data_IF_217434645492
#
_entry.id   IF_217434645492
#
_cell.length_a   1.000
_cell.length_b   1.000
_cell.length_c   1.000
_cell.angle_alpha   90.00
_cell.angle_beta   90.00
_cell.angle_gamma   90.00
#
_symmetry.space_group_name_H-M   'P 1'
#
loop_
_entity.id
_entity.type
_entity.pdbx_description
1 polymer ?
#
# COMPACT_ATOMS: atom_id res chain seq x y z
N UNK A 1 -67.98 -10.47 -36.50
CA UNK A 1 -67.74 -9.16 -36.79
C UNK A 1 -66.40 -8.32 -36.11
N UNK A 2 -66.09 -8.02 -37.30
CA UNK A 2 -65.24 -7.29 -37.56
C UNK A 2 -65.07 -6.09 -36.57
N UNK A 3 -64.17 -5.26 -36.22
CA UNK A 3 -63.51 -4.39 -35.75
C UNK A 3 -61.69 -4.21 -35.98
N UNK A 4 -61.38 -3.56 -36.60
CA UNK A 4 -59.77 -3.34 -37.50
C UNK A 4 -59.93 -1.69 -37.22
N UNK A 5 -59.03 -1.21 -36.35
CA UNK A 5 -58.75 0.31 -36.14
C UNK A 5 -57.16 0.31 -36.58
N UNK A 6 -57.11 0.61 -37.80
CA UNK A 6 -55.51 0.90 -38.45
C UNK A 6 -54.84 2.14 -37.95
N UNK A 7 -53.87 2.54 -37.43
CA UNK A 7 -52.96 3.54 -37.11
C UNK A 7 -52.07 3.96 -38.29
N UNK A 8 -52.56 5.11 -38.97
CA UNK A 8 -51.85 5.74 -39.92
C UNK A 8 -50.45 6.31 -39.57
N UNK A 9 -49.26 5.92 -40.21
CA UNK A 9 -48.11 6.45 -40.61
C UNK A 9 -48.18 7.51 -41.22
N UNK A 10 -47.53 8.64 -40.54
CA UNK A 10 -47.84 9.91 -41.52
C UNK A 10 -46.46 10.04 -41.86
N UNK A 11 -45.70 10.04 -43.04
CA UNK A 11 -44.35 10.41 -43.72
C UNK A 11 -44.27 12.05 -43.55
N UNK A 12 -43.28 12.50 -43.01
CA UNK A 12 -42.91 13.61 -43.47
C UNK A 12 -41.70 13.98 -44.20
N UNK A 13 -42.17 14.56 -45.09
CA UNK A 13 -40.71 14.80 -46.56
C UNK A 13 -39.82 16.04 -46.16
N UNK A 14 -38.64 15.80 -46.80
CA UNK A 14 -37.41 17.25 -46.26
C UNK A 14 -37.64 18.06 -46.79
N UNK A 15 -38.01 19.50 -46.34
CA UNK A 15 -37.96 20.77 -46.18
C UNK A 15 -36.43 21.25 -46.66
N UNK A 16 -36.05 21.65 -47.99
CA UNK A 16 -35.06 22.43 -48.03
C UNK A 16 -35.44 23.89 -47.26
N UNK A 17 -34.16 24.65 -47.04
CA UNK A 17 -34.18 25.62 -46.85
C UNK A 17 -32.41 26.07 -46.44
N UNK A 18 -32.08 26.44 -47.62
CA UNK A 18 -31.12 27.60 -48.00
C UNK A 18 -29.97 28.10 -46.87
N UNK A 19 -28.82 27.90 -47.46
CA UNK A 19 -27.55 28.67 -46.94
C UNK A 19 -28.01 29.99 -46.61
N UNK A 20 -27.31 30.50 -45.27
CA UNK A 20 -27.27 31.72 -44.95
C UNK A 20 -25.72 31.96 -44.63
N UNK A 21 -24.84 31.66 -44.98
CA UNK A 21 -23.25 32.00 -44.58
C UNK A 21 -23.92 33.94 -43.55
N UNK A 22 -23.42 33.73 -42.36
CA UNK A 22 -23.01 35.21 -42.03
C UNK A 22 -21.69 35.42 -41.49
N UNK A 23 -21.64 36.39 -43.08
CA UNK A 23 -20.62 37.60 -42.72
C UNK A 23 -19.38 37.97 -41.69
N UNK A 24 -18.80 37.38 -42.05
CA UNK A 24 -16.68 37.62 -40.60
C UNK A 24 -16.90 39.53 -40.89
N UNK A 25 -17.23 40.11 -40.13
CA UNK A 25 -16.77 41.93 -40.02
C UNK A 25 -15.29 41.23 -39.55
N UNK A 26 -14.45 41.59 -40.53
CA UNK A 26 -13.16 41.50 -39.93
C UNK A 26 -13.17 43.50 -39.18
N UNK A 27 -12.86 43.20 -37.43
CA UNK A 27 -12.81 44.29 -36.71
C UNK A 27 -11.27 44.38 -37.10
N UNK A 28 -10.50 45.27 -37.61
CA UNK A 28 -9.26 45.65 -37.61
C UNK A 28 -8.97 46.15 -35.98
N UNK A 29 -7.95 45.97 -35.48
CA UNK A 29 -7.83 46.54 -34.34
C UNK A 29 -6.33 46.92 -34.29
N UNK A 30 -5.69 48.40 -33.94
CA UNK A 30 -4.20 48.29 -33.96
C UNK A 30 -3.85 47.84 -33.04
N UNK A 31 -2.43 46.75 -33.35
CA UNK A 31 -2.09 46.50 -32.46
C UNK A 31 -0.73 47.74 -31.65
N UNK A 32 -0.91 48.05 -30.46
CA UNK A 32 -0.02 48.94 -30.19
C UNK A 32 1.18 47.97 -29.64
N UNK A 33 2.47 47.72 -30.11
CA UNK A 33 3.19 47.60 -30.07
C UNK A 33 3.85 47.90 -28.43
N UNK A 34 3.31 47.63 -27.08
CA UNK A 34 4.39 47.79 -25.84
C UNK A 34 5.96 47.34 -26.17
N UNK A 35 6.79 48.07 -26.40
CA UNK A 35 8.28 47.70 -26.15
C UNK A 35 8.23 47.56 -24.50
N UNK A 36 8.01 46.12 -23.82
CA UNK A 36 8.68 46.01 -22.80
C UNK A 36 10.10 45.81 -22.85
N UNK A 37 11.18 46.62 -22.25
CA UNK A 37 12.40 46.64 -21.85
C UNK A 37 12.48 45.19 -21.24
N UNK A 38 13.10 44.47 -21.54
CA UNK A 38 13.61 43.26 -21.30
C UNK A 38 15.09 43.43 -20.30
N UNK A 39 14.87 43.86 -18.53
CA UNK A 39 15.99 43.54 -18.13
C UNK A 39 16.34 42.68 -17.82
N UNK A 40 17.53 42.13 -18.02
CA UNK A 40 18.10 40.57 -17.92
C UNK A 40 18.28 40.84 -16.66
N UNK A 41 17.55 39.96 -15.58
CA UNK A 41 18.23 39.57 -14.22
C UNK A 41 18.63 38.29 -14.61
N UNK A 42 19.94 38.66 -14.81
CA UNK A 42 21.27 37.08 -14.58
C UNK A 42 21.02 36.60 -12.85
N UNK A 43 20.83 35.58 -13.28
CA UNK A 43 20.40 34.18 -12.49
C UNK A 43 22.06 34.27 -12.54
N UNK A 44 23.10 34.14 -11.09
CA UNK A 44 24.24 33.72 -11.10
C UNK A 44 23.88 31.85 -10.57
N UNK A 45 23.91 31.27 -11.86
CA UNK A 45 24.26 29.85 -11.60
C UNK A 45 25.36 30.22 -10.68
N UNK A 46 25.50 29.49 -9.71
CA UNK A 46 26.51 29.43 -9.18
C UNK A 46 27.35 27.85 -9.58
N UNK A 47 28.55 27.90 -10.47
CA UNK A 47 29.14 27.43 -11.11
C UNK A 47 29.57 26.10 -10.40
N UNK A 48 28.90 24.81 -9.81
CA UNK A 48 29.68 23.88 -9.35
C UNK A 48 30.81 23.88 -10.20
N UNK A 49 31.89 23.56 -9.78
CA UNK A 49 32.75 23.29 -10.70
C UNK A 49 33.80 22.32 -9.74
N UNK A 50 33.23 21.15 -10.62
CA UNK A 50 33.63 19.75 -10.38
C UNK A 50 35.24 20.11 -10.61
N UNK A 51 35.74 19.98 -9.28
CA UNK A 51 37.48 20.03 -9.41
C UNK A 51 37.81 18.07 -9.28
N UNK A 52 38.30 17.81 -10.41
CA UNK A 52 38.68 16.21 -10.84
C UNK A 52 39.87 16.55 -9.80
N UNK A 53 39.98 15.82 -8.66
CA UNK A 53 41.58 15.59 -8.57
C UNK A 53 42.06 14.05 -9.00
N UNK A 54 43.16 14.47 -9.80
CA UNK A 54 44.06 13.53 -10.25
C UNK A 54 44.87 12.86 -9.14
N UNK A 55 44.17 11.32 -9.25
CA UNK A 55 45.20 10.64 -8.23
C UNK A 55 46.81 10.46 -8.38
N UNK A 56 47.32 11.28 -8.20
CA UNK A 56 48.94 11.18 -8.59
C UNK A 56 49.61 12.32 -7.73
N UNK A 57 48.87 13.57 -7.77
CA UNK A 57 49.80 14.54 -6.61
C UNK A 57 50.23 13.97 -5.05
N UNK A 58 51.79 13.94 -4.84
CA UNK A 58 51.72 13.51 -3.91
C UNK A 58 51.22 15.01 -2.44
N UNK A 59 50.95 15.28 -1.86
CA UNK A 59 50.58 16.20 -0.81
C UNK A 59 51.19 14.88 0.57
N UNK A 60 52.34 15.76 0.86
CA UNK A 60 52.65 15.17 2.62
C UNK A 60 51.75 15.78 3.79
N UNK A 61 50.68 14.57 3.60
CA UNK A 61 49.57 15.09 4.43
C UNK A 61 48.93 13.39 4.73
N UNK A 62 48.65 12.79 6.08
CA UNK A 62 48.67 11.98 6.59
C UNK A 62 47.31 11.29 5.79
N UNK A 63 48.32 10.45 5.04
CA UNK A 63 47.19 9.17 4.42
C UNK A 63 46.65 8.13 5.44
N UNK A 64 45.56 7.65 5.89
CA UNK A 64 44.85 6.94 6.25
C UNK A 64 44.81 5.77 5.58
N UNK A 65 46.41 5.06 5.43
CA UNK A 65 46.21 3.71 5.32
C UNK A 65 46.00 2.63 6.16
N UNK A 66 44.92 2.65 5.71
CA UNK A 66 44.22 1.14 6.54
C UNK A 66 45.04 -0.01 6.16
N UNK A 67 46.40 -0.32 6.57
CA UNK A 67 46.82 -1.37 5.97
C UNK A 67 46.78 -2.98 6.67
N UNK A 68 45.39 -3.48 6.12
CA UNK A 68 45.32 -4.45 6.65
C UNK A 68 45.71 -5.61 6.83
N UNK A 69 46.90 -5.57 7.71
CA UNK A 69 48.21 -7.17 7.89
C UNK A 69 47.26 -8.43 7.77
N UNK A 70 47.60 -9.32 6.92
CA UNK A 70 46.90 -10.18 6.63
C UNK A 70 47.27 -11.49 7.52
N UNK A 71 48.25 -11.69 8.56
CA UNK A 71 48.69 -12.69 9.43
C UNK A 71 47.54 -11.99 10.68
N UNK A 72 47.18 -10.84 11.07
CA UNK A 72 46.07 -10.12 12.26
C UNK A 72 44.78 -10.54 11.82
N UNK A 73 44.62 -10.71 10.52
CA UNK A 73 42.86 -10.72 10.05
C UNK A 73 42.99 -12.19 10.43
N UNK A 74 44.03 -12.87 9.56
CA UNK A 74 43.96 -14.92 10.16
C UNK A 74 43.71 -15.07 11.59
N UNK A 75 44.35 -14.04 12.29
CA UNK A 75 44.69 -14.80 13.66
C UNK A 75 43.42 -13.98 14.47
N UNK A 76 42.87 -12.71 13.89
CA UNK A 76 41.33 -12.67 14.23
C UNK A 76 40.53 -13.29 14.10
N UNK A 77 40.37 -14.07 12.71
CA UNK A 77 39.56 -14.91 12.24
C UNK A 77 39.84 -16.23 12.50
N UNK A 78 40.61 -16.69 13.42
CA UNK A 78 41.04 -17.77 13.98
C UNK A 78 40.69 -17.79 15.35
N UNK A 79 40.12 -16.35 15.83
CA UNK A 79 40.12 -16.78 17.17
C UNK A 79 38.73 -16.29 17.19
N UNK A 80 37.61 -15.91 16.37
CA UNK A 80 36.23 -16.44 16.47
C UNK A 80 35.56 -17.66 16.76
N UNK A 81 34.70 -17.82 17.62
CA UNK A 81 34.14 -18.92 17.74
C UNK A 81 33.71 -19.53 16.46
N UNK A 82 34.59 -20.84 16.21
CA UNK A 82 34.08 -21.75 14.84
C UNK A 82 32.42 -21.76 15.05
N UNK A 83 31.61 -21.46 14.50
CA UNK A 83 30.22 -21.47 14.12
C UNK A 83 30.62 -22.99 13.54
N UNK A 84 30.42 -24.49 14.11
CA UNK A 84 29.97 -25.57 13.43
C UNK A 84 29.04 -24.67 12.09
N UNK A 85 28.86 -25.34 10.83
CA UNK A 85 28.15 -25.84 10.15
C UNK A 85 27.09 -26.05 10.71
N UNK A 86 26.06 -25.75 11.23
CA UNK A 86 24.60 -26.53 12.00
C UNK A 86 24.25 -27.74 10.37
N UNK A 87 24.19 -29.08 10.97
CA UNK A 87 24.05 -29.65 10.11
C UNK A 87 22.44 -29.15 9.62
N UNK A 88 22.26 -29.08 7.64
CA UNK A 88 21.01 -29.12 7.38
C UNK A 88 19.93 -29.44 8.21
N UNK A 89 19.26 -28.38 8.93
CA UNK A 89 18.22 -28.47 9.78
C UNK A 89 17.30 -29.14 8.82
N UNK A 90 16.29 -30.72 9.13
CA UNK A 90 15.71 -31.28 8.02
C UNK A 90 14.01 -30.35 8.51
N UNK A 91 14.20 -29.73 7.08
CA UNK A 91 12.88 -28.80 6.94
C UNK A 91 11.57 -29.65 7.36
N UNK A 92 11.68 -31.10 7.63
CA UNK A 92 10.77 -31.32 8.32
C UNK A 92 9.93 -30.72 9.97
N UNK A 93 11.17 -30.10 10.40
CA UNK A 93 11.27 -29.79 11.86
C UNK A 93 10.44 -28.13 12.29
N UNK A 94 10.66 -27.51 10.88
CA UNK A 94 9.99 -26.42 10.64
C UNK A 94 9.01 -25.81 9.93
N UNK A 95 7.69 -27.26 10.24
CA UNK A 95 6.85 -27.40 10.04
C UNK A 95 6.00 -26.40 11.20
N UNK A 96 5.70 -24.70 9.99
CA UNK A 96 4.66 -24.17 11.15
C UNK A 96 3.79 -24.75 12.07
N UNK A 97 3.74 -24.88 13.43
CA UNK A 97 2.49 -25.38 14.09
C UNK A 97 1.10 -25.89 14.05
N UNK A 98 0.84 -27.11 13.23
CA UNK A 98 -0.25 -27.06 12.75
C UNK A 98 -1.45 -26.55 13.65
N UNK A 99 -1.71 -25.76 12.68
CA UNK A 99 -2.97 -24.78 12.84
C UNK A 99 -4.13 -25.94 13.55
N UNK A 100 -4.73 -25.22 14.75
CA UNK A 100 -5.52 -25.81 15.35
C UNK A 100 -6.48 -26.75 14.55
N UNK A 101 -6.47 -27.63 15.39
CA UNK A 101 -7.26 -29.05 14.13
C UNK A 101 -8.56 -27.93 14.22
N UNK A 102 -9.11 -28.32 12.63
CA UNK A 102 -10.59 -27.57 12.00
C UNK A 102 -11.23 -28.27 13.32
N UNK A 103 -12.29 -27.59 14.05
CA UNK A 103 -13.38 -27.85 14.35
C UNK A 103 -13.85 -28.54 13.27
N UNK A 104 -14.53 -29.69 13.47
CA UNK A 104 -15.45 -30.91 13.19
C UNK A 104 -16.84 -30.84 12.70
N UNK A 105 -17.15 -29.60 12.13
CA UNK A 105 -18.22 -28.74 11.85
C UNK A 105 -17.96 -28.35 10.32
N UNK A 106 -19.47 -27.81 9.84
CA UNK A 106 -19.22 -27.55 8.13
C UNK A 106 -18.33 -26.21 8.22
N UNK A 107 -16.97 -26.10 7.72
CA UNK A 107 -16.17 -25.12 7.05
C UNK A 107 -16.75 -23.44 7.40
N UNK A 108 -16.48 -22.75 8.54
CA UNK A 108 -17.76 -21.43 8.00
C UNK A 108 -17.46 -20.80 6.91
N UNK A 109 -18.51 -20.27 6.35
CA UNK A 109 -18.81 -19.77 5.08
C UNK A 109 -18.51 -18.19 4.85
N UNK A 110 -17.21 -17.66 3.98
CA UNK A 110 -17.34 -16.48 3.77
C UNK A 110 -18.11 -15.45 3.92
N UNK A 111 -18.12 -14.58 4.75
CA UNK A 111 -19.39 -13.37 4.88
C UNK A 111 -19.14 -12.58 3.13
N UNK A 112 -18.51 -12.81 2.76
CA UNK A 112 -18.07 -11.86 1.15
C UNK A 112 -17.95 -13.07 0.18
N UNK A 113 -18.52 -14.22 0.18
CA UNK A 113 -18.46 -15.00 -0.68
C UNK A 113 -18.83 -14.68 -2.54
N UNK A 114 -19.58 -13.50 -2.61
CA UNK A 114 -20.21 -13.05 -3.69
C UNK A 114 -19.35 -12.09 -4.32
N UNK A 115 -18.09 -11.66 -3.12
CA UNK A 115 -17.30 -10.75 -3.70
C UNK A 115 -16.36 -11.76 -5.11
N UNK A 116 -16.14 -12.91 -4.04
CA UNK A 116 -14.78 -13.80 -5.19
C UNK A 116 -15.86 -14.75 -6.17
N UNK A 117 -16.65 -14.24 -6.41
CA UNK A 117 -17.68 -14.76 -7.60
C UNK A 117 -17.53 -14.15 -8.66
N UNK A 118 -16.92 -12.40 -8.26
CA UNK A 118 -16.90 -11.60 -9.47
C UNK A 118 -15.20 -11.17 -10.06
N UNK A 119 -14.70 -11.29 -8.40
CA UNK A 119 -12.86 -11.49 -8.65
C UNK A 119 -12.05 -12.41 -8.77
N UNK A 120 -11.54 -12.86 -8.97
CA UNK A 120 -10.59 -13.69 -9.52
C UNK A 120 -9.72 -14.39 -8.81
N UNK A 121 -9.66 -15.20 -7.68
CA UNK A 121 -8.74 -15.78 -6.61
C UNK A 121 -7.32 -16.21 -6.94
N UNK A 122 -7.32 -16.43 -8.70
CA UNK A 122 -5.82 -17.56 -8.86
C UNK A 122 -4.73 -16.74 -9.17
N UNK A 123 -3.25 -16.80 -8.45
CA UNK A 123 -1.96 -16.23 -8.87
C UNK A 123 -2.09 -16.12 -9.82
N UNK A 124 -2.26 -16.46 -11.10
CA UNK A 124 -1.85 -16.11 -12.75
C UNK A 124 -2.91 -14.90 -13.36
N UNK A 125 -3.84 -14.90 -12.46
CA UNK A 125 -4.96 -14.09 -12.91
C UNK A 125 -5.49 -12.71 -12.81
N UNK A 126 -3.79 -11.79 -12.95
CA UNK A 126 -3.10 -10.43 -12.59
C UNK A 126 -4.22 -9.26 -12.99
N UNK A 127 -4.43 -9.42 -14.14
CA UNK A 127 -4.89 -8.43 -15.16
C UNK A 127 -6.07 -7.75 -14.70
N UNK A 128 -6.15 -6.18 -14.64
CA UNK A 128 -7.61 -5.79 -14.19
C UNK A 128 -7.48 -6.17 -12.99
N UNK A 129 -7.39 -7.20 -11.93
CA UNK A 129 -7.89 -7.60 -11.01
C UNK A 129 -8.26 -6.57 -9.90
N UNK A 130 -7.15 -6.10 -9.39
CA UNK A 130 -7.26 -4.94 -8.63
C UNK A 130 -8.40 -3.86 -8.42
N UNK A 131 -8.11 -3.63 -9.99
CA UNK A 131 -9.50 -2.48 -10.29
C UNK A 131 -10.89 -2.89 -10.29
N UNK A 132 -10.82 -4.22 -10.54
CA UNK A 132 -11.94 -5.09 -10.50
C UNK A 132 -12.47 -5.51 -8.81
N UNK A 133 -11.91 -5.60 -8.12
CA UNK A 133 -11.75 -6.06 -6.70
C UNK A 133 -12.32 -4.82 -6.16
N UNK A 134 -11.40 -3.46 -6.26
CA UNK A 134 -12.20 -2.50 -5.71
C UNK A 134 -13.51 -2.08 -6.11
N UNK A 135 -14.03 -2.09 -7.75
CA UNK A 135 -15.10 -2.04 -7.65
C UNK A 135 -16.15 -2.76 -7.13
N UNK A 136 -15.88 -4.33 -6.80
CA UNK A 136 -16.59 -4.93 -6.34
C UNK A 136 -17.12 -4.78 -4.77
N UNK A 137 -16.42 -4.37 -3.88
CA UNK A 137 -16.92 -4.16 -2.42
C UNK A 137 -17.64 -3.64 -2.75
N UNK A 138 -18.43 -2.92 -3.41
CA UNK A 138 -19.51 -2.29 -3.34
C UNK A 138 -21.10 -2.95 -4.17
N UNK A 139 -20.44 -4.09 -4.50
CA UNK A 139 -22.05 -4.32 -5.58
C UNK A 139 -22.43 -5.94 -5.60
N UNK A 140 -22.20 -6.18 -3.91
CA UNK A 140 -23.03 -7.10 -3.44
C UNK A 140 -24.21 -7.53 -3.75
N UNK A 141 -25.18 -8.81 -3.15
CA UNK A 141 -26.37 -8.91 -3.78
C UNK A 141 -27.37 -7.99 -3.23
N UNK A 142 -28.20 -7.46 -3.30
CA UNK A 142 -29.57 -6.61 -2.51
C UNK A 142 -28.52 -5.01 -2.14
N UNK A 143 -27.20 -5.16 -2.88
CA UNK A 143 -26.58 -3.61 -2.31
C UNK A 143 -25.56 -3.48 -1.56
N UNK A 144 -25.31 -4.73 -1.08
CA UNK A 144 -24.71 -4.68 -0.01
C UNK A 144 -23.30 -4.70 -0.23
N UNK A 145 -22.35 -4.14 0.61
CA UNK A 145 -21.37 -3.56 0.70
C UNK A 145 -20.47 -3.83 1.65
N UNK A 146 -18.78 -4.30 1.30
CA UNK A 146 -18.16 -4.74 2.15
C UNK A 146 -17.73 -3.56 3.36
N UNK A 147 -17.91 -3.93 4.58
CA UNK A 147 -17.65 -2.98 5.90
C UNK A 147 -16.06 -2.52 5.77
N UNK A 148 -15.90 -1.20 5.72
CA UNK A 148 -15.15 -0.30 5.90
C UNK A 148 -15.30 -0.16 7.17
N UNK A 149 -13.62 0.16 8.31
CA UNK A 149 -13.92 1.11 9.48
C UNK A 149 -14.26 2.78 9.12
N UNK A 150 -14.70 3.22 9.77
CA UNK A 150 -15.29 4.57 10.10
C UNK A 150 -13.78 5.62 9.65
N UNK A 151 -13.76 6.56 8.79
CA UNK A 151 -12.80 7.47 8.63
C UNK A 151 -12.59 8.13 9.88
N UNK A 152 -13.12 8.46 10.81
CA UNK A 152 -12.81 8.65 11.90
C UNK A 152 -11.83 8.25 12.93
N UNK A 153 -12.02 6.84 12.87
CA UNK A 153 -11.48 5.77 13.20
C UNK A 153 -9.50 5.52 12.82
N UNK A 154 -9.99 5.64 11.69
CA UNK A 154 -8.82 5.88 10.46
C UNK A 154 -7.53 6.77 11.07
N UNK A 155 -8.29 7.83 11.16
CA UNK A 155 -8.29 9.22 11.69
C UNK A 155 -7.35 9.17 12.62
N UNK A 156 -8.38 8.68 14.22
CA UNK A 156 -7.75 8.45 15.14
C UNK A 156 -6.45 7.22 15.57
N UNK A 157 -6.07 7.05 14.39
CA UNK A 157 -4.90 6.21 14.40
C UNK A 157 -3.60 6.63 13.59
N UNK A 158 -4.35 7.06 12.57
CA UNK A 158 -3.21 8.30 12.15
C UNK A 158 -2.70 9.20 12.89
N UNK A 159 -3.42 9.70 13.72
CA UNK A 159 -2.87 10.58 14.89
C UNK A 159 -1.84 10.39 15.41
N UNK A 160 -2.06 9.00 16.18
CA UNK A 160 -1.30 8.24 17.20
C UNK A 160 0.05 7.72 16.75
N UNK A 161 -0.04 6.84 15.68
CA UNK A 161 0.81 6.03 14.79
C UNK A 161 1.70 6.91 13.77
N UNK A 162 0.45 7.24 12.41
CA UNK A 162 1.23 7.93 11.39
C UNK A 162 2.80 8.62 11.38
N UNK A 163 3.24 9.01 12.35
CA UNK A 163 4.56 9.00 12.03
C UNK A 163 5.75 8.16 11.90
N UNK A 164 4.69 7.16 13.08
CA UNK A 164 6.07 6.07 12.90
C UNK A 164 5.82 5.06 11.72
N UNK A 165 4.23 5.30 11.54
CA UNK A 165 3.82 4.35 10.24
C UNK A 165 5.06 4.84 8.95
N UNK A 166 5.21 6.46 9.12
CA UNK A 166 6.26 6.94 7.84
C UNK A 166 7.41 6.67 7.89
N UNK A 167 7.54 6.95 9.03
CA UNK A 167 9.26 6.20 9.13
C UNK A 167 9.65 4.77 8.60
N UNK A 168 8.74 3.63 9.55
CA UNK A 168 8.67 2.17 8.71
C UNK A 168 8.68 2.36 7.36
N UNK A 169 7.69 2.86 6.58
CA UNK A 169 7.19 2.94 5.00
C UNK A 169 8.44 3.58 4.02
N UNK A 170 9.70 5.03 4.93
CA UNK A 170 10.61 5.13 4.23
C UNK A 170 11.61 3.90 3.41
N UNK A 171 11.74 4.51 1.80
CA UNK A 171 12.74 3.47 1.31
C UNK A 171 11.93 1.83 1.45
N UNK A 172 10.96 1.83 0.94
CA UNK A 172 9.90 0.09 0.89
C UNK A 172 9.10 0.89 -0.39
N UNK A 173 8.45 -0.02 -1.20
CA UNK A 173 7.33 -0.05 -2.03
C UNK A 173 6.02 -0.04 -1.48
N UNK A 174 5.85 0.27 0.29
CA UNK A 174 4.47 -0.13 1.15
C UNK A 174 3.49 1.16 1.26
N UNK A 175 2.94 1.33 0.61
CA UNK A 175 2.15 2.85 1.04
C UNK A 175 2.07 2.86 2.57
N UNK A 176 1.85 3.74 3.61
CA UNK A 176 1.74 4.23 4.30
C UNK A 176 0.35 4.35 4.63
N UNK A 177 -0.80 4.53 3.69
CA UNK A 177 -1.92 4.35 3.47
C UNK A 177 -2.47 2.51 3.56
N UNK A 178 -1.75 1.88 3.19
CA UNK A 178 -2.11 0.41 3.01
C UNK A 178 -1.84 -0.15 5.05
N UNK A 179 -0.54 0.15 5.20
CA UNK A 179 -0.54 0.30 6.74
C UNK A 179 -1.35 0.88 7.86
N UNK A 180 -1.72 1.50 7.43
CA UNK A 180 -3.47 2.33 8.16
C UNK A 180 -4.58 1.25 8.38
N UNK A 181 -4.75 0.79 6.97
CA UNK A 181 -5.89 0.17 6.90
C UNK A 181 -5.44 -1.25 7.57
N UNK A 182 -4.54 -2.01 7.03
CA UNK A 182 -4.02 -3.27 8.03
C UNK A 182 -4.10 -3.32 9.55
N UNK A 183 -3.69 -2.22 10.00
CA UNK A 183 -3.96 -1.65 11.59
C UNK A 183 -5.02 -1.95 11.73
N UNK A 184 -6.02 -0.50 11.00
CA UNK A 184 -7.49 -0.86 10.85
C UNK A 184 -8.28 -2.05 10.97
N UNK A 185 -8.01 -2.75 10.51
CA UNK A 185 -8.47 -4.63 10.35
C UNK A 185 -7.83 -5.42 11.40
N UNK A 186 -6.59 -5.42 11.73
CA UNK A 186 -5.96 -6.76 12.44
C UNK A 186 -6.34 -5.64 13.93
N UNK A 187 -6.08 -4.93 14.64
CA UNK A 187 -6.08 -4.78 16.26
C UNK A 187 -6.96 -3.41 16.44
N UNK A 188 -7.62 -3.03 15.36
CA UNK A 188 -8.49 -1.07 15.41
C UNK A 188 -7.94 -0.16 16.07
N UNK A 189 -6.27 -0.39 16.18
CA UNK A 189 -5.26 0.39 16.68
C UNK A 189 -4.62 0.04 17.81
N UNK A 190 -5.47 -1.13 18.20
CA UNK A 190 -4.96 -1.33 20.00
C UNK A 190 -3.20 -2.23 19.86
N UNK A 191 -2.22 -1.69 20.66
CA UNK A 191 -1.40 -2.27 20.88
C UNK A 191 -1.09 -3.44 21.32
N UNK A 192 -1.88 -3.87 22.25
CA UNK A 192 -2.11 -4.85 23.52
C UNK A 192 -2.64 -5.85 22.73
N UNK A 193 -3.02 -5.72 21.38
CA UNK A 193 -4.09 -6.60 20.97
C UNK A 193 -3.45 -8.55 20.75
N UNK A 194 -4.28 -9.12 21.24
CA UNK A 194 -3.74 -10.34 21.00
C UNK A 194 -4.94 -11.13 20.85
N UNK A 195 -4.77 -12.06 19.52
CA UNK A 195 -5.89 -12.71 18.76
C UNK A 195 -5.76 -14.36 19.68
N UNK A 196 -6.58 -15.38 19.65
CA UNK A 196 -6.49 -16.45 19.72
C UNK A 196 -5.55 -17.38 19.42
N UNK A 197 -5.20 -17.21 17.73
CA UNK A 197 -3.94 -17.44 17.65
C UNK A 197 -2.38 -16.92 17.89
N UNK A 198 -2.74 -16.30 19.03
CA UNK A 198 -1.56 -16.13 19.44
C UNK A 198 -0.62 -14.73 18.87
N UNK A 199 -1.64 -13.83 17.81
CA UNK A 199 -0.55 -13.03 16.98
C UNK A 199 -1.27 -11.73 17.71
N UNK A 200 -0.14 -10.61 17.72
CA UNK A 200 0.26 -9.84 19.14
C UNK A 200 0.24 -8.08 18.52
N UNK A 201 -0.31 -7.13 18.85
CA UNK A 201 -0.37 -5.85 18.12
C UNK A 201 -0.53 -5.13 17.17
N UNK A 202 -0.41 -3.93 16.92
CA UNK A 202 -0.96 -3.43 15.99
C UNK A 202 -1.02 -3.72 14.26
N UNK A 203 -0.23 -4.31 13.99
CA UNK A 203 -0.71 -5.21 12.70
C UNK A 203 -0.15 -6.56 13.44
N UNK A 204 -1.01 -7.41 14.61
CA UNK A 204 -1.31 -8.47 14.52
C UNK A 204 -0.12 -9.77 14.26
N UNK A 205 1.27 -9.31 14.17
CA UNK A 205 2.47 -10.07 13.98
C UNK A 205 2.25 -11.45 14.74
N UNK A 206 2.17 -12.62 14.30
CA UNK A 206 2.37 -14.07 14.91
C UNK A 206 4.12 -14.31 15.62
N UNK A 207 4.70 -14.38 16.72
CA UNK A 207 5.89 -14.99 17.07
C UNK A 207 6.75 -15.35 16.42
N UNK A 208 6.31 -16.14 14.99
CA UNK A 208 7.34 -16.66 14.29
C UNK A 208 7.69 -15.58 13.07
N UNK A 209 6.72 -14.58 12.82
CA UNK A 209 6.92 -13.80 11.95
C UNK A 209 7.58 -12.20 13.00
N UNK A 210 7.24 -12.15 13.72
CA UNK A 210 7.76 -10.87 14.33
C UNK A 210 9.13 -11.45 14.25
N UNK A 211 9.78 -12.60 14.92
CA UNK A 211 10.79 -12.82 14.58
C UNK A 211 12.20 -12.80 13.80
N UNK A 212 11.56 -13.07 12.78
CA UNK A 212 11.57 -13.38 11.59
C UNK A 212 12.13 -11.84 10.79
N UNK A 213 11.59 -10.80 11.34
CA UNK A 213 11.46 -9.44 10.81
C UNK A 213 12.20 -8.71 11.84
N UNK A 214 12.57 -9.11 12.75
CA UNK A 214 13.18 -8.59 14.55
C UNK A 214 12.78 -7.88 15.21
N UNK A 215 11.31 -8.02 14.97
CA UNK A 215 10.52 -7.98 16.27
C UNK A 215 10.79 -8.43 17.86
N UNK A 216 11.39 -7.55 18.60
CA UNK A 216 11.52 -8.55 20.51
C UNK A 216 10.44 -7.94 20.79
N UNK A 217 9.68 -7.12 20.94
CA UNK A 217 8.50 -6.99 21.88
C UNK A 217 7.39 -6.66 20.25
N UNK A 218 6.01 -7.49 20.43
CA UNK A 218 5.25 -6.76 19.58
C UNK A 218 4.33 -6.33 19.84
N UNK A 219 4.26 -5.54 21.68
CA UNK A 219 3.86 -4.86 22.34
C UNK A 219 3.85 -3.66 21.82
N UNK A 220 5.17 -3.46 21.51
CA UNK A 220 5.80 -1.97 21.28
C UNK A 220 5.24 -1.71 19.87
N UNK A 221 4.58 -0.43 19.56
CA UNK A 221 4.02 0.00 18.23
C UNK A 221 4.74 0.13 17.66
N UNK A 222 5.76 0.96 17.82
CA UNK A 222 7.00 1.15 16.87
C UNK A 222 7.82 0.03 16.02
N UNK A 223 7.59 -1.14 17.14
CA UNK A 223 8.56 -2.59 16.82
C UNK A 223 7.80 -3.15 15.86
N UNK A 224 6.69 -2.84 16.10
CA UNK A 224 5.16 -4.05 15.41
C UNK A 224 4.88 -3.61 14.24
N UNK A 225 5.13 -1.86 13.82
CA UNK A 225 4.69 -1.50 12.88
C UNK A 225 6.05 -1.62 11.96
N UNK A 226 6.76 -1.62 12.25
CA UNK A 226 8.43 -1.65 11.42
C UNK A 226 8.10 -2.95 11.07
N UNK A 227 7.92 -4.06 12.04
CA UNK A 227 7.79 -5.58 11.45
C UNK A 227 6.95 -5.62 10.69
N UNK A 228 5.67 -5.56 11.03
CA UNK A 228 4.94 -5.27 9.67
C UNK A 228 4.91 -5.13 8.41
N UNK A 229 5.21 -3.94 8.15
CA UNK A 229 5.98 -3.69 6.99
C UNK A 229 7.40 -3.73 6.65
N UNK A 230 7.81 -4.43 7.04
CA UNK A 230 9.01 -5.48 6.75
C UNK A 230 8.64 -6.55 5.73
N UNK A 231 7.68 -6.74 6.70
CA UNK A 231 6.92 -8.33 5.76
C UNK A 231 6.11 -7.85 4.67
N UNK A 232 5.15 -7.17 4.87
CA UNK A 232 4.36 -6.72 3.66
C UNK A 232 5.49 -6.01 2.33
N UNK A 233 6.59 -5.59 3.10
CA UNK A 233 7.61 -5.21 1.68
C UNK A 233 7.96 -6.36 0.87
N UNK A 234 8.82 -7.47 2.05
CA UNK A 234 8.78 -8.74 1.41
C UNK A 234 7.44 -9.46 0.75
N UNK A 235 6.34 -9.00 1.33
CA UNK A 235 5.16 -9.97 0.26
C UNK A 235 4.66 -9.26 -0.71
N UNK A 236 5.32 -7.89 -1.13
CA UNK A 236 5.00 -7.64 -2.12
C UNK A 236 6.23 -7.97 -3.12
N UNK A 237 7.30 -7.82 -2.94
CA UNK A 237 8.07 -8.40 -3.72
C UNK A 237 7.97 -9.85 -3.95
N UNK A 238 7.35 -10.69 -3.09
CA UNK A 238 7.46 -12.42 -3.40
C UNK A 238 6.39 -12.71 -4.26
N UNK A 239 5.02 -11.63 -4.31
CA UNK A 239 3.99 -11.70 -5.44
C UNK A 239 3.83 -10.33 -6.53
N UNK A 240 5.13 -10.21 -7.06
CA UNK A 240 5.09 -8.90 -8.00
C UNK A 240 4.00 -7.88 -8.04
N UNK A 241 3.91 -7.57 -6.02
CA UNK A 241 3.27 -6.49 -6.05
C UNK A 241 1.39 -6.45 -6.75
N UNK A 242 1.38 -7.72 -6.35
CA UNK A 242 -0.21 -8.16 -6.23
C UNK A 242 -0.84 -8.50 -4.89
N UNK A 243 -2.14 -6.89 -4.72
CA UNK A 243 -2.33 -6.79 -3.82
C UNK A 243 -3.43 -7.61 -3.02
N UNK A 244 -3.92 -8.71 -3.53
CA UNK A 244 -5.25 -9.50 -3.92
C UNK A 244 -3.66 -10.82 -2.37
N UNK A 245 -2.99 -11.01 -3.76
CA UNK A 245 -1.78 -12.22 -3.01
C UNK A 245 -1.54 -11.53 -2.07
N UNK A 246 -0.57 -10.68 -1.90
CA UNK A 246 0.22 -9.76 -0.91
C UNK A 246 -0.97 -10.18 0.79
N UNK A 247 -2.22 -9.29 0.61
CA UNK A 247 -3.18 -9.54 1.88
C UNK A 247 -3.58 -11.00 2.00
N UNK A 248 -3.66 -11.84 0.81
CA UNK A 248 -4.09 -13.42 1.36
C UNK A 248 -2.47 -13.98 2.16
N UNK A 249 -1.57 -13.83 1.54
CA UNK A 249 -0.45 -14.44 2.10
C UNK A 249 -0.10 -13.25 3.43
N UNK A 250 -0.63 -12.33 3.72
CA UNK A 250 -0.36 -11.69 5.42
C UNK A 250 -1.12 -12.26 6.34
N UNK A 251 -2.75 -12.73 6.10
CA UNK A 251 -3.78 -13.09 6.53
C UNK A 251 -3.16 -14.67 6.64
N UNK A 252 -3.15 -15.52 5.60
CA UNK A 252 -2.72 -17.28 5.67
C UNK A 252 -1.16 -17.86 5.50
N UNK A 253 -0.33 -16.82 5.72
CA UNK A 253 0.96 -17.19 5.30
C UNK A 253 0.80 -17.18 3.82
N UNK A 254 2.25 -17.24 3.26
CA UNK A 254 2.52 -17.10 1.82
C UNK A 254 2.81 -18.59 1.35
N UNK A 255 2.94 -19.28 2.12
CA UNK A 255 2.90 -20.64 2.29
C UNK A 255 1.47 -21.17 1.65
N UNK A 256 0.75 -20.64 2.30
CA UNK A 256 -1.29 -21.21 1.99
C UNK A 256 -1.34 -20.68 0.47
N UNK A 257 -1.19 -19.34 0.74
CA UNK A 257 -0.88 -18.99 -1.43
C UNK A 257 -0.40 -19.78 -2.56
N UNK A 258 0.84 -20.25 -2.00
CA UNK A 258 1.39 -20.85 -2.89
C UNK A 258 0.70 -22.16 -2.89
N UNK A 259 0.64 -22.95 -2.08
CA UNK A 259 -0.12 -24.32 -1.91
C UNK A 259 -1.63 -24.40 -2.97
N UNK A 260 -2.21 -23.35 -2.55
CA UNK A 260 -3.43 -23.14 -2.96
C UNK A 260 -3.54 -22.20 -5.01
N UNK A 261 -2.63 -22.13 -5.12
CA UNK A 261 -2.18 -21.16 -6.49
C UNK A 261 -2.93 -20.11 -6.63
N UNK A 262 -3.45 -19.33 -5.24
CA UNK A 262 -4.14 -18.33 -5.02
C UNK A 262 -4.47 -17.84 -3.63
N UNK A 263 -5.34 -17.10 -3.74
CA UNK A 263 -6.04 -16.73 -2.50
C UNK A 263 -7.35 -18.21 -1.65
N UNK A 264 -6.31 -18.91 -0.65
CA UNK A 264 -6.93 -19.88 0.15
C UNK A 264 -8.14 -19.62 0.56
N UNK A 265 -9.04 -20.93 0.20
CA UNK A 265 -10.81 -21.41 0.46
C UNK A 265 -10.76 -21.14 2.27
N UNK A 266 -10.35 -20.40 2.79
CA UNK A 266 -10.75 -20.27 3.74
C UNK A 266 -11.11 -19.07 4.38
N UNK A 267 -12.34 -19.26 5.45
CA UNK A 267 -13.28 -18.19 5.80
C UNK A 267 -12.69 -16.65 5.75
N UNK A 268 -11.53 -17.03 7.04
CA UNK A 268 -10.74 -15.92 7.93
C UNK A 268 -10.52 -15.08 6.79
N UNK A 269 -9.84 -15.71 5.59
CA UNK A 269 -8.50 -14.82 4.41
C UNK A 269 -9.66 -14.67 3.48
N UNK A 270 -10.39 -15.32 3.14
CA UNK A 270 -11.57 -14.85 2.14
C UNK A 270 -12.67 -13.52 2.48
N UNK A 271 -12.80 -13.38 3.52
CA UNK A 271 -13.36 -12.32 3.87
C UNK A 271 -11.97 -11.16 4.85
N UNK A 272 -10.84 -11.26 5.21
CA UNK A 272 -9.66 -10.41 5.60
C UNK A 272 -9.46 -9.75 4.35
N UNK A 273 -9.24 -10.01 2.64
CA UNK A 273 -8.60 -9.40 1.27
C UNK A 273 -9.54 -8.17 1.06
N UNK A 274 -11.07 -8.60 1.22
CA UNK A 274 -12.21 -7.36 0.76
C UNK A 274 -12.04 -6.76 1.76
N UNK A 275 -11.95 -6.88 3.13
CA UNK A 275 -12.20 -6.23 4.34
C UNK A 275 -10.71 -4.87 4.51
N UNK A 276 -9.39 -5.47 4.23
CA UNK A 276 -8.69 -4.80 3.96
C UNK A 276 -8.51 -3.59 2.83
N UNK A 277 -8.71 -4.11 1.97
CA UNK A 277 -9.14 -3.36 0.42
C UNK A 277 -10.10 -2.13 0.87
N UNK A 278 -11.29 -2.78 1.77
CA UNK A 278 -12.77 -1.57 1.53
C UNK A 278 -11.88 -0.35 2.96
N UNK A 279 -10.97 -0.84 3.80
CA UNK A 279 -10.34 0.35 4.80
C UNK A 279 -9.33 0.87 4.19
N UNK A 280 -8.17 0.30 2.69
CA UNK A 280 -7.87 1.13 2.26
C UNK A 280 -8.29 1.89 1.46
N UNK A 281 -9.56 1.82 0.72
CA UNK A 281 -10.22 2.89 0.00
C UNK A 281 -10.42 4.20 1.49
N UNK A 282 -10.74 3.72 2.02
CA UNK A 282 -11.36 4.91 2.96
C UNK A 282 -9.63 5.76 3.95
N UNK A 283 -8.80 4.90 3.71
CA UNK A 283 -7.53 5.74 4.10
C UNK A 283 -6.78 6.36 3.30
N UNK A 284 -6.84 6.04 2.23
CA UNK A 284 -6.48 6.94 0.66
C UNK A 284 -7.10 8.32 1.08
N UNK A 285 -8.26 8.25 1.70
CA UNK A 285 -9.07 10.08 1.73
C UNK A 285 -8.02 10.94 2.74
N UNK A 286 -7.06 10.17 3.69
CA UNK A 286 -6.61 11.15 4.87
C UNK A 286 -5.10 11.11 4.10
N UNK A 287 -4.61 11.02 3.13
CA UNK A 287 -3.58 11.23 2.18
C UNK A 287 -3.84 13.15 2.17
N UNK A 288 -2.50 13.52 2.23
CA UNK A 288 -2.65 14.36 0.88
C UNK A 288 -2.81 14.30 -0.32
N UNK A 289 -2.39 13.55 -1.07
CA UNK A 289 -2.42 13.34 -2.12
C UNK A 289 -2.89 11.65 -2.10
N UNK A 290 -4.74 11.13 -2.41
CA UNK A 290 -5.06 10.35 -2.28
C UNK A 290 -3.73 8.85 -2.93
N UNK A 291 -3.16 7.99 -2.99
CA UNK A 291 -2.61 6.95 -3.32
C UNK A 291 -3.85 6.34 -4.38
N UNK A 292 -3.01 5.31 -5.84
CA UNK A 292 -4.30 4.53 -6.40
C UNK A 292 -3.64 3.44 -6.51
N UNK A 293 -2.37 3.30 -6.17
CA UNK A 293 -1.43 1.37 -6.18
C UNK A 293 -1.46 1.49 -4.51
N UNK A 294 -1.41 -0.06 -3.91
CA UNK A 294 -0.97 -0.20 -2.50
C UNK A 294 0.52 0.44 -2.12
N UNK A 295 0.86 0.68 -3.43
CA UNK A 295 2.61 0.41 -3.57
C UNK A 295 3.23 2.51 -3.62
N UNK A 296 1.82 3.12 -3.83
CA UNK A 296 2.06 4.65 -3.89
C UNK A 296 2.28 4.89 -2.60
N UNK A 297 3.11 6.23 -2.69
CA UNK A 297 3.46 6.99 -1.55
C UNK A 297 2.23 7.85 -0.64
N UNK A 298 2.16 8.02 0.48
CA UNK A 298 1.40 8.84 1.55
C UNK A 298 1.44 9.44 2.47
N UNK A 299 0.99 10.98 2.52
CA UNK A 299 1.56 11.82 3.55
C UNK A 299 -0.08 12.19 4.07
N UNK A 300 0.13 11.23 5.47
CA UNK A 300 -1.06 11.93 6.08
C UNK A 300 -1.32 13.31 6.62
N UNK A 301 -2.45 13.83 6.22
CA UNK A 301 -3.44 15.24 6.55
C UNK A 301 -3.07 14.70 8.23
N UNK A 302 -2.97 16.08 8.87
CA UNK A 302 -2.74 15.78 10.52
C UNK A 302 -3.49 17.35 10.55
N UNK A 303 -4.75 16.42 10.99
CA UNK A 303 -5.98 17.18 11.41
C UNK A 303 -5.42 18.08 12.90
N UNK A 304 -4.83 19.14 13.11
CA UNK A 304 -4.66 19.57 14.21
C UNK A 304 -5.46 19.56 15.25
N UNK A 305 -6.70 19.29 15.64
CA UNK A 305 -8.04 19.76 16.61
C UNK A 305 -7.15 20.19 17.52
N UNK A 306 -6.12 20.65 17.73
CA UNK A 306 -5.43 21.21 19.10
C UNK A 306 -4.78 22.75 18.83
N UNK A 307 -5.97 23.15 18.50
CA UNK A 307 -5.79 24.95 17.83
C UNK A 307 -6.82 25.97 18.62
N UNK A 308 -7.94 25.67 19.07
CA UNK A 308 -9.24 25.86 19.78
C UNK A 308 -9.16 26.54 21.15
N UNK A 309 -8.30 25.87 21.97
CA UNK A 309 -8.76 25.87 23.57
C UNK A 309 -7.92 27.28 24.26
N UNK A 310 -6.87 27.71 23.39
CA UNK A 310 -5.85 28.61 23.88
C UNK A 310 -6.31 30.17 23.38
N UNK A 311 -7.27 30.74 22.91
CA UNK A 311 -7.94 31.84 22.73
C UNK A 311 -9.55 31.77 23.50
N UNK A 312 -9.69 31.08 24.39
CA UNK A 312 -10.58 31.27 25.40
C UNK A 312 -10.23 31.87 26.56
N UNK A 313 -8.91 32.54 26.80
CA UNK A 313 -7.99 32.43 28.38
C UNK A 313 -7.56 34.07 28.12
N UNK A 314 -8.25 35.40 27.60
CA UNK A 314 -8.04 36.27 27.48
C UNK A 314 -8.91 37.69 27.77
#
# INVERSE_FOLDING_TARGET
>A
MAGSTGLKLRFFGPDDTANRHPQMRTITRPIAVILCAASPWAASADDFSFKRIKVGDSQPGKRITVQIDPEEQARYLAALPKVDPRPIRDRSQDRPAAAPAAPSGPAPKSSYAWFWEKVPAGINEVRGRYDLALAALTQGPGGETVRAPRMQHLQDIADRYGKDILLATVGTDVSPALVLAVIGIESAGRPDAVSHAGAVGLMQLIPATARRFGVTDSTDPVQNIKGGVAYLSWLLKEFDNDPLMVLAAYNAGEGAVRANQGVPPYAETRDYVPKVLAAWQVAQGLCLTPPQLVTDPCVFRVISTRGEDARGAG
#
